data_IF_734064496257
#
_entry.id   IF_734064496257
#
_cell.length_a   1.000
_cell.length_b   1.000
_cell.length_c   1.000
_cell.angle_alpha   90.00
_cell.angle_beta   90.00
_cell.angle_gamma   90.00
#
_symmetry.space_group_name_H-M   'P 1'
#
loop_
_entity.id
_entity.type
_entity.pdbx_description
1 polymer ?
#
# COMPACT_ATOMS: atom_id res chain seq x y z
N UNK A 1 -6.71 -24.65 47.79
CA UNK A 1 -6.09 -23.17 48.06
C UNK A 1 -5.01 -23.30 46.75
N UNK A 2 -3.94 -24.16 46.94
CA UNK A 2 -3.13 -24.20 45.51
C UNK A 2 -3.88 -24.62 44.10
N UNK A 3 -4.56 -25.18 43.90
CA UNK A 3 -5.38 -25.49 42.69
C UNK A 3 -6.13 -24.78 42.15
N UNK A 4 -6.61 -23.91 42.89
CA UNK A 4 -7.54 -22.91 42.64
C UNK A 4 -7.04 -21.18 42.15
N UNK A 5 -5.83 -21.22 42.86
CA UNK A 5 -4.84 -20.25 42.54
C UNK A 5 -4.44 -20.33 41.23
N UNK A 6 -3.91 -21.45 40.83
CA UNK A 6 -3.57 -21.95 39.70
C UNK A 6 -4.71 -21.86 38.32
N UNK A 7 -5.77 -22.03 39.06
CA UNK A 7 -7.25 -22.03 37.85
C UNK A 7 -7.36 -20.77 37.79
N UNK A 8 -7.17 -19.80 38.94
CA UNK A 8 -7.67 -18.25 38.56
C UNK A 8 -6.01 -17.77 37.65
N UNK A 9 -4.68 -17.91 37.67
CA UNK A 9 -4.02 -17.81 37.21
C UNK A 9 -4.14 -18.52 35.36
N UNK A 10 -4.81 -19.36 35.42
CA UNK A 10 -5.08 -19.84 33.82
C UNK A 10 -5.90 -18.95 33.89
N UNK A 11 -6.91 -18.27 34.06
CA UNK A 11 -8.11 -17.54 33.77
C UNK A 11 -7.44 -16.53 33.40
N UNK A 12 -6.33 -15.76 34.37
CA UNK A 12 -5.98 -14.05 33.92
C UNK A 12 -5.43 -14.40 32.70
N UNK A 13 -4.38 -15.48 32.38
CA UNK A 13 -3.45 -15.77 30.80
C UNK A 13 -4.31 -15.36 30.17
N UNK A 14 -5.29 -16.70 29.59
CA UNK A 14 -6.67 -16.60 28.64
C UNK A 14 -7.36 -15.23 28.59
N UNK A 15 -7.49 -14.86 29.13
CA UNK A 15 -8.20 -12.95 29.09
C UNK A 15 -6.96 -12.38 28.73
N UNK A 16 -5.57 -12.24 28.85
CA UNK A 16 -5.03 -11.62 28.49
C UNK A 16 -4.59 -11.70 27.03
N UNK A 17 -4.35 -12.98 26.93
CA UNK A 17 -3.91 -13.93 24.98
C UNK A 17 -5.16 -13.20 24.43
N UNK A 18 -6.19 -13.42 24.99
CA UNK A 18 -7.81 -12.78 24.03
C UNK A 18 -7.71 -11.66 24.24
N UNK A 19 -7.38 -10.64 25.19
CA UNK A 19 -7.23 -9.34 24.60
C UNK A 19 -6.16 -9.08 23.83
N UNK A 20 -5.20 -9.38 24.22
CA UNK A 20 -3.02 -9.39 22.68
C UNK A 20 -3.99 -9.61 21.28
N UNK A 21 -4.98 -10.85 21.16
CA UNK A 21 -5.62 -11.28 19.76
C UNK A 21 -6.91 -10.11 19.17
N UNK A 22 -7.92 -9.41 20.71
CA UNK A 22 -8.47 -8.69 20.27
C UNK A 22 -8.09 -7.51 19.05
N UNK A 23 -6.48 -6.63 20.24
CA UNK A 23 -6.43 -5.73 20.14
C UNK A 23 -5.51 -5.84 18.60
N UNK A 24 -4.65 -7.31 18.43
CA UNK A 24 -4.16 -7.42 17.48
C UNK A 24 -5.01 -7.26 15.86
N UNK A 25 -6.43 -7.99 15.94
CA UNK A 25 -7.08 -7.68 15.17
C UNK A 25 -7.89 -6.53 14.79
N UNK A 26 -7.94 -5.85 15.86
CA UNK A 26 -8.20 -4.02 15.67
C UNK A 26 -7.30 -3.56 15.12
N UNK A 27 -6.27 -3.40 15.40
CA UNK A 27 -4.80 -3.06 14.69
C UNK A 27 -4.60 -3.51 13.10
N UNK A 28 -5.02 -4.73 12.50
CA UNK A 28 -5.02 -5.06 11.16
C UNK A 28 -5.91 -4.39 10.76
N UNK A 29 -7.09 -4.30 11.34
CA UNK A 29 -8.34 -4.18 10.64
C UNK A 29 -8.29 -3.11 10.93
N UNK A 30 -7.65 -1.19 11.59
CA UNK A 30 -7.57 -0.28 11.31
C UNK A 30 -6.04 -0.05 10.33
N UNK A 31 -5.60 -0.81 10.06
CA UNK A 31 -4.30 -0.83 8.94
C UNK A 31 -4.97 -0.71 7.75
N UNK A 32 -5.56 -2.10 7.45
CA UNK A 32 -6.34 -2.39 6.48
C UNK A 32 -7.22 -1.36 5.77
N UNK A 33 -8.09 -0.48 6.91
CA UNK A 33 -9.04 0.79 6.57
C UNK A 33 -8.24 2.24 6.68
N UNK A 34 -7.31 2.33 7.01
CA UNK A 34 -5.99 3.50 6.91
C UNK A 34 -5.39 3.61 5.70
N UNK A 35 -5.46 2.38 4.83
CA UNK A 35 -4.75 2.52 3.70
C UNK A 35 -3.09 2.61 3.39
N UNK A 36 -2.05 2.54 2.60
CA UNK A 36 -1.01 3.31 2.59
C UNK A 36 -1.29 4.64 1.76
N UNK A 37 -1.01 5.64 2.83
CA UNK A 37 -1.64 7.32 3.00
C UNK A 37 -0.84 7.54 1.21
N UNK A 38 0.47 6.84 0.92
CA UNK A 38 1.30 7.07 -0.49
C UNK A 38 0.25 6.79 -1.58
N UNK A 39 -0.84 5.84 -1.30
CA UNK A 39 -1.33 5.14 -2.64
C UNK A 39 -1.77 5.23 -2.96
N UNK A 40 -3.14 6.67 -2.25
CA UNK A 40 -4.43 7.06 -3.30
C UNK A 40 -4.52 8.68 -2.38
N UNK A 41 -3.94 9.18 -3.39
CA UNK A 41 -4.33 10.97 -3.40
C UNK A 41 -5.03 10.90 -4.76
N UNK A 42 -6.51 11.16 -4.68
CA UNK A 42 -7.39 11.03 -5.70
C UNK A 42 -7.84 12.52 -5.96
N UNK A 43 -7.17 13.61 -6.86
CA UNK A 43 -7.78 14.54 -6.95
C UNK A 43 -8.75 14.91 -8.13
N UNK A 44 -9.82 15.37 -7.43
CA UNK A 44 -11.18 15.49 -8.08
C UNK A 44 -11.16 16.96 -8.45
N UNK A 45 -11.76 17.41 -9.91
CA UNK A 45 -12.13 18.59 -10.25
C UNK A 45 -13.18 18.78 -10.16
N UNK A 46 -14.33 20.15 -9.60
CA UNK A 46 -15.58 20.20 -10.02
C UNK A 46 -15.61 21.38 -10.29
N UNK A 47 -16.32 21.65 -10.82
CA UNK A 47 -17.10 22.91 -11.23
C UNK A 47 -17.32 23.72 -10.15
N UNK A 48 -16.82 24.44 -9.84
CA UNK A 48 -16.61 25.76 -9.29
C UNK A 48 -17.16 27.40 -10.01
N UNK A 49 -18.78 27.69 -9.12
CA UNK A 49 -19.05 29.16 -9.10
C UNK A 49 -18.18 30.08 -9.07
N UNK A 50 -17.25 31.01 -9.60
CA UNK A 50 -16.64 31.94 -9.23
C UNK A 50 -17.98 33.23 -8.97
N UNK A 51 -17.33 33.44 -8.17
CA UNK A 51 -18.50 34.47 -7.38
C UNK A 51 -17.69 35.77 -7.71
N UNK A 52 -18.01 36.75 -7.54
CA UNK A 52 -17.59 37.87 -8.14
C UNK A 52 -17.62 39.15 -7.28
N UNK A 53 -16.69 38.93 -6.06
CA UNK A 53 -16.68 39.86 -5.56
C UNK A 53 -16.03 41.81 -5.78
N UNK A 54 -16.65 42.69 -6.01
CA UNK A 54 -16.94 43.61 -6.27
C UNK A 54 -16.09 44.75 -5.01
N UNK A 55 -16.09 44.38 -3.88
CA UNK A 55 -14.95 44.94 -2.65
C UNK A 55 -14.02 44.72 -2.78
N UNK A 56 -13.78 43.40 -3.25
CA UNK A 56 -12.72 42.51 -2.60
C UNK A 56 -11.68 43.49 -4.51
N UNK A 57 -12.45 43.52 -5.49
CA UNK A 57 -12.21 43.58 -6.72
C UNK A 57 -11.50 45.75 -6.46
N UNK A 58 -12.68 46.15 -6.31
CA UNK A 58 -11.63 47.88 -5.49
C UNK A 58 -10.94 47.77 -4.58
N UNK A 59 -11.28 47.24 -3.52
CA UNK A 59 -9.83 47.08 -2.27
C UNK A 59 -8.28 46.45 -3.06
N UNK A 60 -8.49 45.31 -4.21
CA UNK A 60 -7.15 45.24 -5.00
C UNK A 60 -7.30 46.69 -6.03
N UNK A 61 -7.52 46.97 -6.88
CA UNK A 61 -7.87 48.51 -7.68
C UNK A 61 -7.16 49.92 -6.89
N UNK A 62 -7.56 50.14 -5.49
CA UNK A 62 -7.12 50.89 -4.70
C UNK A 62 -6.11 50.38 -4.21
N UNK A 63 -4.98 49.33 -4.45
CA UNK A 63 -4.31 48.60 -3.72
C UNK A 63 -4.57 48.85 -2.10
N UNK A 64 -5.80 49.30 -1.84
CA UNK A 64 -5.69 48.23 -0.35
C UNK A 64 -5.32 47.39 -0.11
N UNK A 65 -4.01 46.93 0.82
CA UNK A 65 -3.93 45.50 1.16
C UNK A 65 -2.37 45.45 0.65
N UNK A 66 -1.84 46.11 -0.23
CA UNK A 66 -0.38 46.19 -0.70
C UNK A 66 0.42 47.06 0.06
N UNK A 67 1.34 46.52 0.25
CA UNK A 67 2.43 47.28 1.04
C UNK A 67 3.95 47.40 -0.32
N UNK A 68 4.65 48.60 -0.25
CA UNK A 68 6.15 48.35 -0.62
C UNK A 68 7.31 47.59 -0.41
N UNK A 69 7.50 46.83 -1.06
CA UNK A 69 8.26 45.54 -0.63
C UNK A 69 9.96 46.38 -0.50
N UNK A 70 10.50 45.76 0.56
CA UNK A 70 11.38 45.96 1.18
C UNK A 70 12.16 47.61 0.91
N UNK A 71 11.64 49.12 1.19
CA UNK A 71 11.51 49.86 1.06
C UNK A 71 11.30 50.40 -0.63
N UNK A 72 11.17 49.34 -1.78
CA UNK A 72 10.82 50.10 -3.14
C UNK A 72 9.31 50.28 -2.97
N UNK A 73 9.41 51.90 -3.54
CA UNK A 73 7.73 52.23 -3.67
C UNK A 73 7.19 51.53 -5.18
N UNK A 74 8.02 51.18 -5.96
CA UNK A 74 7.51 50.93 -7.25
C UNK A 74 6.88 49.37 -7.57
N UNK A 75 7.37 48.64 -6.23
CA UNK A 75 7.32 47.35 -6.04
C UNK A 75 6.31 46.68 -4.80
N UNK A 76 4.80 46.65 -5.15
CA UNK A 76 3.88 46.37 -4.02
C UNK A 76 3.67 44.78 -3.89
N UNK A 77 3.85 44.63 -2.77
CA UNK A 77 3.37 43.16 -2.95
C UNK A 77 2.15 43.01 -1.65
N UNK A 78 0.94 42.08 -1.70
CA UNK A 78 0.18 41.98 -0.43
C UNK A 78 1.03 41.79 1.48
N UNK A 79 -0.06 42.28 2.15
CA UNK A 79 0.65 42.59 3.06
C UNK A 79 0.86 41.09 4.15
N UNK A 80 0.06 39.82 3.16
CA UNK A 80 -0.05 38.48 3.48
C UNK A 80 0.69 38.21 2.98
N UNK A 81 1.57 38.43 2.00
CA UNK A 81 2.31 38.06 1.33
C UNK A 81 3.57 37.31 1.61
N UNK A 82 3.89 35.93 2.05
CA UNK A 82 5.09 35.50 2.96
C UNK A 82 6.20 35.86 2.44
N UNK A 83 6.93 36.70 1.25
CA UNK A 83 8.13 37.44 0.79
C UNK A 83 8.53 38.46 1.64
N UNK A 84 6.96 39.34 1.98
CA UNK A 84 7.38 40.14 3.48
C UNK A 84 8.10 39.51 4.93
N UNK A 85 8.06 37.86 4.77
CA UNK A 85 9.11 37.56 5.69
C UNK A 85 10.63 37.33 5.70
N UNK A 86 10.63 37.61 4.24
CA UNK A 86 12.46 36.96 3.90
C UNK A 86 13.44 38.49 4.18
N UNK A 87 13.90 38.55 4.91
CA UNK A 87 14.91 39.56 4.67
C UNK A 87 15.85 39.66 3.76
N UNK A 88 16.10 38.80 2.94
CA UNK A 88 16.66 38.38 1.57
C UNK A 88 16.24 37.63 0.78
N UNK A 89 15.89 38.16 -0.72
CA UNK A 89 16.10 37.59 -1.76
C UNK A 89 16.52 37.96 -2.66
N UNK A 90 17.14 36.59 -3.31
CA UNK A 90 17.74 36.77 -4.52
C UNK A 90 17.39 37.02 -5.41
N UNK A 91 18.10 38.03 -6.19
CA UNK A 91 17.67 39.13 -7.06
C UNK A 91 17.63 37.84 -8.67
N UNK A 92 16.79 37.49 -9.15
CA UNK A 92 16.69 37.04 -10.37
C UNK A 92 16.20 37.38 -11.61
N UNK A 93 16.66 38.80 -11.44
CA UNK A 93 17.20 39.41 -12.73
C UNK A 93 18.41 39.07 -13.27
N UNK A 94 19.41 38.87 -12.49
CA UNK A 94 20.86 38.58 -12.33
C UNK A 94 21.07 36.94 -13.42
N UNK A 95 20.31 36.12 -12.84
CA UNK A 95 19.79 34.69 -13.64
C UNK A 95 18.93 34.85 -14.65
N UNK A 96 19.60 35.10 -16.10
CA UNK A 96 19.15 34.95 -17.58
C UNK A 96 18.24 33.11 -17.27
N UNK A 97 17.13 33.39 -17.83
CA UNK A 97 16.57 32.08 -17.70
C UNK A 97 17.07 31.46 -18.25
N UNK A 98 18.27 30.74 -18.28
CA UNK A 98 18.63 29.66 -19.19
C UNK A 98 17.78 28.40 -18.58
N UNK A 99 16.79 28.03 -19.40
CA UNK A 99 16.44 26.75 -19.29
C UNK A 99 17.72 25.92 -19.09
N UNK A 100 17.60 25.26 -17.92
CA UNK A 100 18.85 24.22 -17.87
C UNK A 100 18.61 23.36 -19.06
N UNK A 101 19.39 23.10 -19.29
CA UNK A 101 20.32 22.17 -20.45
C UNK A 101 20.06 20.80 -19.50
N UNK A 102 19.08 20.00 -19.23
CA UNK A 102 18.91 18.64 -18.44
C UNK A 102 19.82 17.86 -19.04
N UNK A 103 20.19 17.22 -17.56
CA UNK A 103 21.55 16.28 -17.83
C UNK A 103 21.19 15.19 -18.67
N UNK A 104 22.22 14.34 -19.19
CA UNK A 104 21.34 12.73 -19.19
C UNK A 104 20.72 12.32 -18.24
N UNK A 105 21.05 11.91 -16.94
CA UNK A 105 20.47 11.67 -15.76
C UNK A 105 19.45 12.15 -15.69
N UNK A 106 18.95 14.05 -16.09
CA UNK A 106 17.44 13.91 -15.85
C UNK A 106 16.63 13.99 -16.99
N UNK A 107 17.59 13.61 -18.12
CA UNK A 107 16.68 13.28 -19.14
C UNK A 107 15.69 11.87 -19.06
N UNK A 108 16.70 10.78 -18.78
CA UNK A 108 16.25 9.92 -18.59
C UNK A 108 15.38 9.63 -17.20
N UNK A 109 15.37 10.17 -16.33
CA UNK A 109 14.25 10.56 -14.98
C UNK A 109 13.57 11.12 -15.50
N UNK A 110 13.22 11.84 -16.35
CA UNK A 110 12.27 12.45 -17.00
C UNK A 110 11.47 11.40 -17.57
N UNK A 111 12.18 10.89 -18.45
CA UNK A 111 11.50 9.76 -19.30
C UNK A 111 10.81 8.43 -18.15
N UNK A 112 11.34 8.40 -16.99
CA UNK A 112 10.75 7.19 -16.07
C UNK A 112 9.25 8.13 -15.64
N UNK A 113 9.34 9.48 -15.08
CA UNK A 113 8.43 9.97 -14.80
C UNK A 113 7.46 10.19 -15.89
N UNK A 114 7.48 10.17 -16.82
CA UNK A 114 6.26 10.28 -18.01
C UNK A 114 5.95 9.11 -18.67
N UNK A 115 6.95 7.54 -18.13
CA UNK A 115 5.80 6.04 -18.14
C UNK A 115 4.99 6.35 -17.12
N UNK A 116 5.47 6.58 -15.62
CA UNK A 116 4.51 6.11 -14.75
C UNK A 116 3.61 7.16 -15.27
N UNK A 117 3.25 8.67 -15.22
CA UNK A 117 2.38 9.31 -15.82
C UNK A 117 1.64 8.73 -17.17
N UNK A 118 1.79 8.08 -17.90
CA UNK A 118 1.44 8.06 -19.38
C UNK A 118 1.13 6.30 -19.51
N UNK A 119 1.13 5.53 -18.32
CA UNK A 119 1.65 4.09 -18.62
C UNK A 119 -0.09 3.65 -18.28
N UNK A 120 -0.48 3.83 -17.73
CA UNK A 120 -2.29 3.29 -18.17
C UNK A 120 -2.99 3.27 -18.86
N UNK A 121 -2.55 5.30 -19.24
CA UNK A 121 -2.94 5.68 -20.75
C UNK A 121 -2.83 4.68 -22.07
N UNK A 122 -1.25 4.41 -22.27
CA UNK A 122 -0.97 4.31 -23.16
C UNK A 122 -1.94 2.38 -22.90
N UNK A 123 -1.82 1.32 -22.35
CA UNK A 123 -2.42 0.34 -21.81
C UNK A 123 -3.82 0.92 -22.25
N UNK A 124 -5.10 2.06 -22.17
CA UNK A 124 -6.16 2.18 -22.26
C UNK A 124 -6.40 2.37 -24.30
N UNK A 125 -5.16 3.11 -24.34
CA UNK A 125 -5.57 3.15 -25.75
C UNK A 125 -5.19 1.83 -26.94
N UNK A 126 -4.52 1.25 -26.12
CA UNK A 126 -3.99 -0.46 -26.97
C UNK A 126 -4.84 -0.90 -26.70
N UNK A 127 -6.43 -1.16 -25.73
CA UNK A 127 -7.56 -1.64 -25.71
C UNK A 127 -8.28 -0.85 -26.57
N UNK A 128 -8.05 0.19 -27.24
CA UNK A 128 -9.35 0.77 -28.25
C UNK A 128 -9.95 1.54 -27.18
N UNK A 129 -9.69 1.98 -25.87
CA UNK A 129 -10.29 3.03 -25.52
C UNK A 129 -10.18 4.06 -25.64
N UNK A 130 -11.40 4.98 -25.79
CA UNK A 130 -11.20 6.48 -25.43
C UNK A 130 -11.13 7.07 -23.93
N UNK A 131 -10.91 8.48 -23.96
CA UNK A 131 -10.36 9.27 -22.63
C UNK A 131 -11.58 9.00 -21.74
N UNK A 132 -13.05 8.92 -22.18
CA UNK A 132 -14.04 9.09 -21.09
C UNK A 132 -14.40 7.37 -20.77
N UNK A 133 -14.25 6.65 -21.67
CA UNK A 133 -14.22 5.17 -21.61
C UNK A 133 -12.81 4.93 -20.38
N UNK A 134 -11.98 5.36 -21.01
CA UNK A 134 -10.89 4.76 -19.79
C UNK A 134 -10.85 5.37 -18.84
N UNK A 135 -11.65 6.17 -17.92
CA UNK A 135 -12.25 6.91 -17.21
C UNK A 135 -12.69 6.55 -15.95
N UNK A 136 -14.14 5.77 -17.37
CA UNK A 136 -15.15 5.07 -16.39
C UNK A 136 -14.57 3.40 -16.05
N UNK A 137 -13.34 2.90 -16.83
CA UNK A 137 -12.86 1.51 -16.66
C UNK A 137 -11.67 1.77 -15.24
N UNK A 138 -11.27 2.67 -15.23
CA UNK A 138 -10.45 3.16 -14.02
C UNK A 138 -11.20 3.23 -12.43
N UNK A 139 -12.38 3.90 -12.51
CA UNK A 139 -13.40 4.30 -12.00
C UNK A 139 -14.18 2.66 -10.97
N UNK A 140 -14.28 1.82 -12.29
CA UNK A 140 -15.22 0.89 -11.72
C UNK A 140 -14.05 -0.06 -11.65
N UNK A 141 -12.73 -0.08 -11.81
CA UNK A 141 -11.91 -0.67 -11.07
C UNK A 141 -11.33 -0.28 -9.81
N UNK A 142 -11.06 1.23 -9.52
CA UNK A 142 -11.24 1.40 -8.19
C UNK A 142 -11.94 1.14 -7.47
N UNK A 143 -13.54 0.43 -7.83
CA UNK A 143 -14.69 0.24 -6.61
C UNK A 143 -14.42 -0.65 -6.47
N UNK A 144 -13.89 -1.44 -7.68
CA UNK A 144 -13.75 -3.38 -7.38
C UNK A 144 -12.95 -3.15 -6.61
N UNK A 145 -11.74 -2.87 -6.79
CA UNK A 145 -10.62 -2.57 -5.93
C UNK A 145 -10.92 -2.20 -4.12
N UNK A 146 -11.64 -1.11 -3.72
CA UNK A 146 -12.35 -1.19 -2.92
C UNK A 146 -13.16 -1.90 -2.28
N UNK A 147 -14.08 -2.65 -2.60
CA UNK A 147 -15.18 -3.82 -2.94
C UNK A 147 -14.54 -4.76 -2.23
N UNK A 148 -13.18 -5.15 -3.16
CA UNK A 148 -12.59 -6.63 -2.69
C UNK A 148 -12.03 -6.45 -1.36
N UNK A 149 -11.09 -5.30 -0.93
CA UNK A 149 -10.64 -5.36 0.04
C UNK A 149 -11.32 -5.74 1.24
N UNK A 150 -13.02 -4.87 1.10
CA UNK A 150 -14.09 -4.86 2.36
C UNK A 150 -14.79 -6.15 2.19
N UNK A 151 -14.72 -7.10 1.03
CA UNK A 151 -15.79 -8.30 0.37
C UNK A 151 -15.43 -9.65 1.31
N UNK A 152 -14.18 -9.97 1.66
CA UNK A 152 -13.45 -10.81 2.24
C UNK A 152 -14.15 -11.33 3.41
N UNK A 153 -14.29 -10.56 4.62
CA UNK A 153 -14.97 -10.23 5.48
C UNK A 153 -16.35 -10.66 5.70
N UNK A 154 -17.32 -10.48 5.09
CA UNK A 154 -18.85 -10.40 4.75
C UNK A 154 -19.64 -12.35 3.95
N UNK A 155 -18.30 -12.72 3.50
CA UNK A 155 -19.07 -13.84 2.45
C UNK A 155 -19.19 -15.29 3.81
N UNK A 156 -18.62 -15.16 4.91
CA UNK A 156 -18.54 -16.72 5.93
C UNK A 156 -20.01 -16.56 6.68
N UNK A 157 -21.08 -15.59 6.49
CA UNK A 157 -22.34 -15.83 7.08
C UNK A 157 -23.53 -15.93 5.91
N UNK A 158 -23.13 -17.17 5.84
CA UNK A 158 -24.12 -17.36 5.02
C UNK A 158 -25.50 -17.96 5.77
N UNK A 159 -26.75 -17.64 5.65
CA UNK A 159 -27.67 -17.21 5.42
C UNK A 159 -28.19 -18.72 6.68
N UNK A 160 -28.40 -18.59 7.86
CA UNK A 160 -29.28 -19.25 8.57
C UNK A 160 -31.25 -18.82 7.85
N UNK A 161 -31.81 -19.92 7.40
CA UNK A 161 -33.45 -19.45 6.97
C UNK A 161 -33.92 -18.49 8.18
N UNK A 162 -34.94 -17.78 8.11
CA UNK A 162 -35.47 -17.66 9.11
C UNK A 162 -36.45 -17.92 9.09
N UNK A 163 -36.55 -19.18 10.96
CA UNK A 163 -37.72 -19.39 11.20
C UNK A 163 -38.86 -18.61 12.06
N UNK A 164 -39.72 -18.43 10.93
CA UNK A 164 -41.17 -18.01 11.07
C UNK A 164 -41.61 -17.22 12.91
N UNK A 165 -41.94 -16.10 12.11
CA UNK A 165 -43.12 -15.23 12.79
C UNK A 165 -43.75 -15.23 13.92
N UNK A 166 -43.29 -14.18 14.98
CA UNK A 166 -44.46 -13.79 15.94
C UNK A 166 -44.85 -12.30 15.97
N UNK A 167 -46.16 -11.72 16.30
CA UNK A 167 -46.61 -10.85 16.26
C UNK A 167 -45.96 -9.70 17.29
N UNK A 168 -45.20 -9.55 18.18
CA UNK A 168 -44.63 -8.45 19.24
C UNK A 168 -43.63 -8.74 19.00
N UNK A 169 -43.37 -7.03 18.49
CA UNK A 169 -41.74 -6.23 18.81
C UNK A 169 -42.11 -5.28 19.99
N UNK A 170 -41.51 -6.16 20.88
CA UNK A 170 -40.64 -5.70 22.11
C UNK A 170 -39.64 -5.28 22.34
N UNK A 171 -39.02 -4.62 22.54
CA UNK A 171 -37.93 -4.02 22.54
C UNK A 171 -37.74 -3.99 24.44
N UNK A 172 -36.98 -5.01 24.71
CA UNK A 172 -36.69 -5.23 25.70
C UNK A 172 -35.00 -5.17 25.99
N UNK A 173 -34.90 -3.61 26.61
CA UNK A 173 -33.50 -3.56 27.64
C UNK A 173 -33.93 -4.18 29.25
N UNK A 174 -32.66 -5.26 28.66
CA UNK A 174 -32.74 -5.89 30.50
C UNK A 174 -31.45 -5.67 30.78
N UNK A 175 -30.78 -4.80 31.78
CA UNK A 175 -30.05 -4.53 32.65
C UNK A 175 -30.07 -5.81 33.74
N UNK A 176 -29.98 -7.05 33.61
CA UNK A 176 -29.11 -7.96 34.96
C UNK A 176 -27.82 -8.38 34.58
N UNK A 177 -27.01 -8.33 34.82
CA UNK A 177 -25.72 -8.86 35.15
C UNK A 177 -25.63 -10.67 35.46
N UNK A 178 -25.67 -11.22 34.31
CA UNK A 178 -25.42 -13.02 35.18
C UNK A 178 -24.19 -13.14 33.65
N UNK A 179 -23.26 -13.43 34.51
CA UNK A 179 -22.23 -14.23 34.09
C UNK A 179 -22.25 -15.29 33.06
N UNK A 180 -22.69 -15.19 32.26
CA UNK A 180 -22.82 -16.70 31.55
C UNK A 180 -21.24 -16.77 30.07
N UNK A 181 -20.69 -16.88 30.43
CA UNK A 181 -19.74 -17.67 29.83
C UNK A 181 -20.02 -18.60 28.58
N UNK A 182 -20.29 -18.79 27.48
CA UNK A 182 -20.43 -18.96 26.23
C UNK A 182 -19.19 -19.10 25.70
N UNK A 183 -18.21 -19.72 25.73
CA UNK A 183 -17.26 -20.59 25.08
C UNK A 183 -17.47 -20.93 23.95
N UNK A 184 -17.65 -20.52 22.54
CA UNK A 184 -17.82 -20.94 21.59
C UNK A 184 -16.46 -21.04 20.75
N UNK A 185 -15.37 -22.04 21.46
CA UNK A 185 -13.84 -21.56 20.54
C UNK A 185 -14.38 -22.50 19.04
N UNK A 186 -14.94 -21.62 18.53
CA UNK A 186 -14.11 -21.84 16.85
C UNK A 186 -12.82 -21.34 16.61
N UNK A 187 -11.99 -22.65 16.73
CA UNK A 187 -10.31 -23.25 16.82
C UNK A 187 -10.49 -22.99 15.41
N UNK A 188 -10.65 -22.33 14.60
CA UNK A 188 -9.99 -21.54 13.09
C UNK A 188 -8.79 -21.39 13.85
N UNK A 189 -7.65 -21.98 13.19
CA UNK A 189 -6.36 -22.19 12.98
C UNK A 189 -6.31 -21.06 10.88
N UNK A 190 -6.95 -20.19 11.24
CA UNK A 190 -6.85 -19.41 9.75
C UNK A 190 -5.48 -18.71 9.79
N UNK A 191 -4.88 -19.73 8.85
CA UNK A 191 -3.66 -19.15 8.56
C UNK A 191 -4.10 -18.04 7.31
N UNK A 192 -4.37 -16.97 7.35
CA UNK A 192 -4.93 -15.64 6.74
C UNK A 192 -3.86 -15.92 5.78
N UNK A 193 -3.42 -16.74 4.65
CA UNK A 193 -2.61 -16.68 3.41
C UNK A 193 -2.49 -14.87 3.27
N UNK A 194 -1.34 -14.40 3.55
CA UNK A 194 -0.96 -13.20 2.71
C UNK A 194 -1.27 -13.31 1.28
N UNK A 195 -2.62 -13.72 0.79
CA UNK A 195 -2.60 -13.47 -0.83
C UNK A 195 -3.29 -12.26 -0.94
N UNK A 196 -2.16 -11.36 -0.12
CA UNK A 196 -2.01 -9.89 -1.33
C UNK A 196 -1.19 -9.93 -2.58
N UNK A 197 -1.35 -11.41 -2.95
CA UNK A 197 -0.73 -11.48 -4.06
C UNK A 197 -1.91 -11.41 -5.46
N UNK A 198 -2.97 -10.37 -5.44
CA UNK A 198 -3.92 -10.30 -5.68
C UNK A 198 -3.41 -8.77 -7.22
N UNK A 199 -2.02 -8.53 -6.89
CA UNK A 199 -1.50 -7.91 -8.80
C UNK A 199 -1.17 -8.51 -9.42
N UNK A 200 -1.50 -9.65 -9.80
CA UNK A 200 -1.14 -10.69 -10.93
C UNK A 200 -2.35 -10.25 -11.79
N UNK A 201 -2.42 -9.07 -12.30
CA UNK A 201 -3.46 -9.06 -13.27
C UNK A 201 -3.54 -8.14 -14.21
N UNK A 202 -2.19 -7.69 -14.06
CA UNK A 202 -1.75 -6.53 -15.85
C UNK A 202 -0.86 -6.49 -16.29
N UNK A 203 -0.08 -7.49 -16.05
CA UNK A 203 1.40 -7.30 -16.39
C UNK A 203 1.41 -9.04 -17.39
N UNK A 204 0.30 -8.69 -19.04
CA UNK A 204 0.31 -9.85 -19.34
C UNK A 204 1.78 -9.53 -20.03
N UNK A 205 2.74 -11.42 -20.19
CA UNK A 205 3.84 -11.52 -20.72
C UNK A 205 3.89 -11.06 -21.96
N UNK A 206 3.39 -10.27 -23.20
CA UNK A 206 3.67 -10.38 -24.31
C UNK A 206 3.83 -8.57 -24.21
N UNK A 207 3.20 -7.57 -22.82
CA UNK A 207 3.24 -6.21 -23.18
C UNK A 207 5.10 -5.32 -23.40
N UNK A 208 5.80 -6.01 -22.75
CA UNK A 208 7.28 -5.78 -23.62
C UNK A 208 8.01 -5.95 -24.57
N UNK A 209 6.92 -6.66 -25.61
CA UNK A 209 7.52 -7.00 -26.92
C UNK A 209 6.75 -6.37 -27.75
N UNK A 210 5.51 -5.35 -27.26
CA UNK A 210 4.15 -4.94 -28.50
C UNK A 210 4.57 -3.86 -29.20
N UNK A 211 4.99 -4.03 -30.25
CA UNK A 211 5.27 -2.89 -30.89
C UNK A 211 4.33 -2.05 -31.34
N UNK A 212 2.59 -1.64 -30.80
CA UNK A 212 1.69 -0.97 -30.85
C UNK A 212 2.18 -0.22 -29.95
N UNK A 213 2.57 -0.82 -28.52
CA UNK A 213 2.51 -0.08 -27.61
C UNK A 213 3.43 0.46 -27.26
N UNK A 214 4.96 0.15 -27.96
CA UNK A 214 5.93 0.78 -27.90
C UNK A 214 5.40 2.24 -29.24
N UNK A 215 4.76 2.56 -30.04
CA UNK A 215 4.48 3.24 -30.75
C UNK A 215 3.27 4.33 -30.28
N UNK A 216 2.65 3.75 -29.47
CA UNK A 216 1.58 4.61 -28.93
C UNK A 216 2.46 5.63 -27.69
N UNK A 217 2.92 5.08 -26.90
CA UNK A 217 4.12 5.11 -26.21
C UNK A 217 4.99 6.71 -26.41
N UNK A 218 4.91 7.04 -28.22
CA UNK A 218 6.22 7.66 -28.54
C UNK A 218 5.11 9.03 -28.67
N UNK A 219 3.83 8.49 -29.16
CA UNK A 219 2.76 9.61 -28.92
C UNK A 219 2.84 10.19 -27.57
N UNK A 220 2.65 9.73 -26.44
CA UNK A 220 3.06 10.67 -25.08
C UNK A 220 4.78 10.68 -24.67
N UNK A 221 5.49 10.78 -25.40
CA UNK A 221 6.72 11.06 -25.71
C UNK A 221 7.56 10.06 -24.45
N UNK A 222 7.52 9.01 -24.36
CA UNK A 222 7.86 7.53 -23.77
C UNK A 222 8.60 6.68 -24.78
N UNK A 223 10.08 7.07 -24.73
CA UNK A 223 10.57 6.82 -25.99
C UNK A 223 11.31 5.48 -26.28
N UNK A 224 11.83 4.50 -24.53
CA UNK A 224 11.79 3.51 -24.85
C UNK A 224 10.68 2.29 -23.94
N UNK A 225 9.52 2.53 -23.89
CA UNK A 225 8.75 1.87 -23.73
C UNK A 225 8.45 0.39 -22.73
N UNK A 226 9.27 -0.20 -24.20
CA UNK A 226 9.68 -1.71 -23.51
C UNK A 226 10.32 -2.29 -22.49
N UNK A 227 11.24 -1.15 -22.83
CA UNK A 227 12.74 -1.10 -21.55
C UNK A 227 12.40 -0.51 -19.91
N UNK A 228 11.55 0.37 -20.51
CA UNK A 228 11.16 0.98 -19.09
C UNK A 228 10.01 -0.76 -18.48
N UNK A 229 9.02 -0.89 -19.08
CA UNK A 229 8.35 -2.02 -19.18
C UNK A 229 9.12 -3.37 -18.53
N UNK A 230 10.45 -3.51 -19.23
CA UNK A 230 11.43 -4.61 -18.01
C UNK A 230 11.72 -4.47 -17.20
N UNK A 231 12.27 -3.08 -16.63
CA UNK A 231 12.66 -2.67 -15.60
C UNK A 231 11.76 -2.22 -14.51
N UNK A 232 10.73 -2.29 -14.80
CA UNK A 232 9.74 -2.05 -13.75
C UNK A 232 9.47 -3.39 -13.32
N UNK A 233 9.36 -4.20 -14.24
CA UNK A 233 9.29 -5.81 -13.89
C UNK A 233 10.26 -6.15 -13.16
N UNK A 234 11.40 -5.71 -13.68
CA UNK A 234 12.84 -6.13 -13.05
C UNK A 234 12.56 -6.01 -11.40
N UNK A 235 12.39 -4.67 -11.16
CA UNK A 235 12.87 -4.20 -9.80
C UNK A 235 11.37 -4.83 -8.91
N UNK A 236 10.37 -5.23 -9.61
CA UNK A 236 8.85 -5.72 -8.36
C UNK A 236 9.21 -7.24 -8.39
N UNK A 237 10.42 -7.62 -9.27
CA UNK A 237 10.46 -9.30 -8.93
C UNK A 237 11.46 -9.28 -7.91
N UNK A 238 12.94 -8.48 -8.12
CA UNK A 238 13.41 -7.97 -6.51
C UNK A 238 13.26 -7.67 -5.94
N UNK A 239 12.29 -7.19 -5.69
CA UNK A 239 11.32 -6.40 -4.45
C UNK A 239 10.57 -7.74 -3.62
N UNK A 240 9.90 -8.44 -4.89
CA UNK A 240 9.23 -10.02 -4.14
C UNK A 240 10.37 -11.17 -3.82
N UNK A 241 11.68 -10.99 -4.43
CA UNK A 241 12.38 -11.82 -3.66
C UNK A 241 12.94 -11.35 -2.67
N UNK A 242 13.18 -10.12 -2.00
CA UNK A 242 13.59 -9.43 -1.12
C UNK A 242 12.33 -9.81 0.12
N UNK A 243 11.12 -9.46 0.44
CA UNK A 243 10.33 -9.96 0.52
C UNK A 243 10.18 -11.22 1.04
N UNK A 244 10.34 -12.25 0.43
CA UNK A 244 10.23 -13.96 0.43
C UNK A 244 11.76 -14.22 1.06
N UNK A 245 12.44 -13.06 0.79
CA UNK A 245 13.84 -13.41 1.72
C UNK A 245 13.54 -13.10 3.59
N UNK A 246 12.94 -12.49 3.53
CA UNK A 246 11.94 -11.47 4.80
C UNK A 246 11.33 -12.24 5.40
N UNK A 247 10.59 -12.99 4.97
CA UNK A 247 9.37 -13.78 5.03
C UNK A 247 9.72 -15.28 5.37
N UNK A 248 11.11 -15.30 4.86
CA UNK A 248 11.57 -16.66 4.69
C UNK A 248 12.51 -16.71 6.22
N UNK A 249 12.89 -15.37 6.85
CA UNK A 249 13.77 -15.46 7.78
C UNK A 249 13.27 -16.10 8.93
N UNK A 250 13.31 -17.22 9.83
CA UNK A 250 12.78 -17.75 11.05
C UNK A 250 12.89 -17.20 12.28
N UNK A 251 13.88 -16.13 12.36
CA UNK A 251 14.00 -14.94 13.44
C UNK A 251 13.24 -13.85 13.16
N UNK A 252 12.53 -13.63 12.58
CA UNK A 252 11.23 -12.80 12.03
C UNK A 252 10.27 -13.24 12.38
N UNK A 253 10.00 -14.52 11.78
CA UNK A 253 8.69 -15.00 11.98
C UNK A 253 8.66 -16.18 13.79
N UNK A 254 7.46 -15.38 14.27
CA UNK A 254 7.44 -16.12 15.87
C UNK A 254 6.71 -17.47 15.46
N UNK A 255 7.50 -18.13 15.43
CA UNK A 255 7.28 -19.84 14.93
C UNK A 255 6.18 -20.43 16.19
N UNK A 256 5.46 -21.13 16.22
CA UNK A 256 4.62 -22.02 17.66
C UNK A 256 5.27 -22.69 17.95
N UNK A 257 5.42 -23.22 19.17
CA UNK A 257 6.04 -24.52 19.70
C UNK A 257 5.87 -25.77 19.41
N UNK A 258 4.29 -25.88 18.45
CA UNK A 258 4.80 -27.10 17.33
C UNK A 258 5.82 -26.70 16.28
N UNK A 259 5.92 -25.58 15.44
CA UNK A 259 6.79 -25.28 14.50
C UNK A 259 7.99 -25.43 14.91
N UNK A 260 8.59 -24.85 15.68
CA UNK A 260 10.01 -24.68 16.61
C UNK A 260 10.65 -26.25 17.14
N UNK A 261 9.83 -27.07 17.09
CA UNK A 261 9.74 -28.80 17.00
C UNK A 261 10.26 -29.10 15.29
N UNK A 262 9.41 -28.75 14.72
CA UNK A 262 9.64 -29.45 13.32
C UNK A 262 11.09 -28.87 12.73
N UNK A 263 11.08 -27.67 12.85
CA UNK A 263 12.56 -26.79 12.48
C UNK A 263 13.23 -27.42 13.31
N UNK A 264 13.70 -27.16 13.97
CA UNK A 264 14.70 -28.68 15.12
C UNK A 264 14.88 -29.75 14.18
N UNK A 265 13.90 -30.64 13.79
CA UNK A 265 13.69 -31.58 13.61
C UNK A 265 14.39 -31.85 12.23
N UNK A 266 13.85 -31.37 11.46
CA UNK A 266 14.43 -30.85 10.07
C UNK A 266 15.70 -30.20 9.61
N UNK A 267 16.31 -29.57 10.39
CA UNK A 267 17.68 -28.74 10.76
C UNK A 267 18.60 -29.73 11.38
N UNK A 268 18.37 -31.05 12.51
CA UNK A 268 18.90 -32.23 12.86
C UNK A 268 18.80 -33.29 11.67
N UNK A 269 17.99 -33.26 10.90
CA UNK A 269 18.15 -34.15 10.06
C UNK A 269 19.03 -34.05 8.70
N UNK A 270 18.82 -32.70 8.28
CA UNK A 270 19.80 -31.93 7.60
C UNK A 270 21.21 -31.94 7.53
N UNK A 271 21.90 -31.80 9.03
CA UNK A 271 22.93 -32.08 9.40
C UNK A 271 23.36 -33.42 9.55
N UNK A 272 22.85 -34.35 9.81
CA UNK A 272 22.59 -35.96 9.24
C UNK A 272 23.11 -36.28 7.88
N UNK A 273 22.29 -35.44 7.26
CA UNK A 273 22.35 -35.72 5.40
C UNK A 273 23.62 -35.26 5.33
N UNK A 274 24.16 -33.82 5.90
CA UNK A 274 25.28 -33.32 4.98
C UNK A 274 27.06 -34.00 5.75
N UNK A 275 26.57 -34.34 7.00
CA UNK A 275 27.63 -35.08 7.47
C UNK A 275 27.84 -36.41 6.72
N UNK A 276 26.42 -37.22 5.98
CA UNK A 276 26.89 -38.39 5.47
C UNK A 276 27.30 -38.31 3.72
N UNK A 277 26.66 -36.75 3.54
CA UNK A 277 27.36 -36.28 2.05
C UNK A 277 28.98 -36.03 2.42
N UNK A 278 29.14 -35.35 3.05
CA UNK A 278 30.71 -34.99 3.75
C UNK A 278 31.44 -36.47 3.99
N UNK A 279 30.90 -37.41 4.56
CA UNK A 279 31.49 -38.44 4.84
C UNK A 279 32.27 -39.01 3.94
N UNK A 280 31.55 -39.23 2.63
CA UNK A 280 31.93 -40.26 1.39
C UNK A 280 33.18 -39.58 0.53
N UNK A 281 33.98 -38.76 1.26
CA UNK A 281 35.10 -37.85 0.31
C UNK A 281 36.28 -38.06 1.37
N UNK A 282 36.46 -39.10 1.95
CA UNK A 282 38.12 -39.64 2.40
C UNK A 282 38.50 -40.65 1.61
N UNK A 283 39.48 -40.22 0.49
CA UNK A 283 39.53 -41.08 0.12
C UNK A 283 41.39 -41.37 1.14
N UNK A 284 40.76 -43.19 1.14
CA UNK A 284 42.33 -43.58 2.55
C UNK A 284 43.60 -43.53 1.33
N UNK A 285 44.68 -42.83 1.48
CA UNK A 285 45.37 -43.17 1.00
C UNK A 285 46.39 -44.37 1.49
N UNK A 286 46.34 -45.45 1.47
CA UNK A 286 47.05 -46.50 2.33
C UNK A 286 48.52 -46.42 1.50
N UNK A 287 49.61 -45.84 2.62
CA UNK A 287 51.38 -45.62 1.83
C UNK A 287 51.93 -47.26 2.01
N UNK A 288 51.00 -48.17 2.20
CA UNK A 288 51.65 -49.80 2.36
C UNK A 288 50.98 -50.47 1.54
N UNK A 289 50.52 -49.72 -0.45
CA UNK A 289 50.30 -50.53 -0.56
C UNK A 289 50.95 -50.55 -2.28
#
# INVERSE_FOLDING_TARGET
>A
MWHEARRSEKKVHEMMDAARKRAQRRAIYLAKRRGDPSQSIQAVGTRCRIHRDDALYQATEDQQGLIPWNGKQDILIDRFDGRALLDFIRDSSTRRPRVPEKTEEEEELEEFVSFERYRDLIKHRRRGFNDEEGLQHVNQEMEAKISASFGSDSKSHAAHPPASKGPYSQVGFSYDGDEKEETQDLDGDEDDDDDDDDYEEDFNSDDSNDELMESIAKEFGVKRYGWLVYMDKKAKEEERRQKEVIKGDPSIRKLSRKERRKVSQMEREKEREAARITGTRVLHHDPYR
#
